data_IF_731491110537
#
_entry.id   IF_731491110537
#
_cell.length_a   1.000
_cell.length_b   1.000
_cell.length_c   1.000
_cell.angle_alpha   90.00
_cell.angle_beta   90.00
_cell.angle_gamma   90.00
#
_symmetry.space_group_name_H-M   'P 1'
#
loop_
_entity.id
_entity.type
_entity.pdbx_description
1 polymer ?
#
# COMPACT_ATOMS: atom_id res chain seq x y z
N UNK A 1 26.85 -0.98 24.27
CA UNK A 1 25.25 -2.03 23.84
C UNK A 1 25.82 -3.83 24.32
N UNK A 2 25.65 -4.28 25.50
CA UNK A 2 25.38 -5.91 25.26
C UNK A 2 24.80 -6.85 24.02
N UNK A 3 25.51 -7.51 23.85
CA UNK A 3 25.06 -9.02 23.33
C UNK A 3 23.37 -8.94 23.47
N UNK A 4 22.96 -9.54 24.46
CA UNK A 4 21.38 -9.57 24.86
C UNK A 4 20.72 -8.34 24.56
N UNK A 5 21.09 -7.47 24.53
CA UNK A 5 20.03 -5.88 24.37
C UNK A 5 20.10 -5.70 23.08
N UNK A 6 21.31 -6.05 22.22
CA UNK A 6 21.49 -6.07 20.23
C UNK A 6 20.46 -7.14 20.37
N UNK A 7 20.51 -8.44 20.64
CA UNK A 7 19.46 -9.29 20.17
C UNK A 7 17.96 -9.34 20.70
N UNK A 8 17.73 -9.17 21.42
CA UNK A 8 16.41 -8.40 21.99
C UNK A 8 15.82 -7.12 20.86
N UNK A 9 16.36 -6.08 20.67
CA UNK A 9 16.28 -5.18 20.18
C UNK A 9 16.20 -5.59 18.85
N UNK A 10 16.87 -6.59 18.25
CA UNK A 10 16.99 -6.92 16.66
C UNK A 10 16.00 -7.75 16.54
N UNK A 11 15.47 -8.76 17.28
CA UNK A 11 14.16 -9.63 17.53
C UNK A 11 13.32 -8.82 17.41
N UNK A 12 12.96 -7.65 18.19
CA UNK A 12 11.32 -6.77 18.39
C UNK A 12 11.38 -6.50 16.75
N UNK A 13 13.12 -6.01 16.04
CA UNK A 13 12.84 -5.30 14.98
C UNK A 13 12.37 -6.11 13.85
N UNK A 14 12.68 -7.94 13.73
CA UNK A 14 12.58 -8.01 12.91
C UNK A 14 10.82 -9.00 13.10
N UNK A 15 10.21 -8.98 14.18
CA UNK A 15 9.01 -9.33 14.41
C UNK A 15 8.16 -8.03 13.79
N UNK A 16 8.60 -6.49 14.36
CA UNK A 16 7.81 -5.50 13.48
C UNK A 16 7.53 -5.46 11.75
N UNK A 17 8.77 -5.99 11.41
CA UNK A 17 9.21 -6.10 9.88
C UNK A 17 8.09 -7.46 9.16
N UNK A 18 8.15 -8.52 10.09
CA UNK A 18 7.36 -9.21 10.00
C UNK A 18 5.61 -8.80 9.80
N UNK A 19 4.80 -8.07 11.07
CA UNK A 19 4.18 -7.36 10.93
C UNK A 19 3.29 -6.97 9.91
N UNK A 20 4.47 -5.61 9.71
CA UNK A 20 4.18 -4.93 8.37
C UNK A 20 4.67 -5.27 6.93
N UNK A 21 5.08 -6.70 6.94
CA UNK A 21 4.99 -7.78 5.62
C UNK A 21 3.15 -7.96 5.46
N UNK A 22 2.93 -8.62 6.71
CA UNK A 22 1.65 -9.05 6.52
C UNK A 22 0.70 -8.65 6.18
N UNK A 23 0.52 -6.75 7.07
CA UNK A 23 -0.25 -6.04 6.57
C UNK A 23 -0.83 -5.30 5.10
N UNK A 24 1.04 -5.14 4.83
CA UNK A 24 1.16 -5.28 3.39
C UNK A 24 0.92 -5.83 2.39
N UNK A 25 1.15 -7.91 2.72
CA UNK A 25 0.27 -8.39 1.82
C UNK A 25 -1.30 -8.32 1.53
N UNK A 26 -1.63 -7.82 3.07
CA UNK A 26 -3.43 -8.12 3.54
C UNK A 26 -3.49 -6.91 2.75
N UNK A 27 -2.90 -5.72 1.86
CA UNK A 27 -3.59 -4.88 1.27
C UNK A 27 -3.70 -5.53 -0.06
N UNK A 28 -2.91 -5.87 -0.63
CA UNK A 28 -2.82 -6.49 -1.90
C UNK A 28 -3.38 -7.31 -2.12
N UNK A 29 -3.94 -8.05 -1.37
CA UNK A 29 -5.09 -9.37 -1.60
C UNK A 29 -6.74 -8.60 -1.38
N UNK A 30 -6.57 -7.70 -0.93
CA UNK A 30 -7.93 -7.04 -0.59
C UNK A 30 -7.90 -5.55 -2.15
N UNK A 31 -6.95 -5.22 -2.59
CA UNK A 31 -6.93 -4.31 -4.12
C UNK A 31 -7.69 -5.97 -5.17
N UNK A 32 -6.93 -7.14 -5.26
CA UNK A 32 -6.92 -8.25 -5.99
C UNK A 32 -8.81 -8.63 -5.81
N UNK A 33 -9.27 -8.59 -4.87
CA UNK A 33 -9.95 -9.51 -4.47
C UNK A 33 -11.32 -8.57 -4.40
N UNK A 34 -11.56 -7.33 -4.69
CA UNK A 34 -12.68 -6.53 -4.63
C UNK A 34 -13.36 -6.60 -3.40
N UNK A 35 -12.61 -6.72 -2.63
CA UNK A 35 -13.30 -6.72 -0.95
C UNK A 35 -13.54 -5.37 -0.29
N UNK A 36 -14.45 -5.45 0.83
CA UNK A 36 -14.90 -3.89 1.04
C UNK A 36 -14.15 -2.90 1.79
N UNK A 37 -14.41 -1.68 1.28
CA UNK A 37 -13.21 -0.21 1.39
C UNK A 37 -13.33 -0.29 2.96
N UNK A 38 -14.10 -1.05 4.00
CA UNK A 38 -13.87 -0.35 5.31
C UNK A 38 -12.56 -1.50 5.92
N UNK A 39 -12.61 -2.54 5.14
CA UNK A 39 -11.50 -3.45 5.64
C UNK A 39 -9.79 -2.95 4.91
N UNK A 40 -10.23 -2.28 3.71
CA UNK A 40 -8.83 -2.26 3.03
C UNK A 40 -8.27 -0.35 4.02
N UNK A 41 -9.65 0.15 4.42
CA UNK A 41 -9.04 1.73 5.46
C UNK A 41 -8.26 0.86 6.68
N UNK A 42 -8.80 0.16 7.39
CA UNK A 42 -8.44 -0.67 8.75
C UNK A 42 -7.12 -1.00 9.05
N UNK A 43 -6.61 -1.67 7.50
CA UNK A 43 -5.30 -2.27 7.03
C UNK A 43 -4.56 -1.30 6.94
N UNK A 44 -4.83 -0.29 6.22
CA UNK A 44 -3.70 1.24 5.97
C UNK A 44 -3.81 1.45 7.64
N UNK A 45 -4.76 1.92 8.01
CA UNK A 45 -4.58 2.51 9.17
C UNK A 45 -3.39 1.81 10.04
N UNK A 46 -3.82 0.45 10.41
CA UNK A 46 -2.61 -0.25 11.13
C UNK A 46 -1.64 -0.59 11.07
N UNK A 47 -1.41 -0.30 9.14
CA UNK A 47 -0.14 0.03 8.75
C UNK A 47 0.74 0.72 9.19
N UNK A 48 0.02 2.21 9.18
CA UNK A 48 0.55 3.31 9.20
C UNK A 48 0.49 3.37 10.57
N UNK A 49 0.00 3.21 11.29
CA UNK A 49 0.92 3.02 13.03
C UNK A 49 2.13 2.36 13.73
N UNK A 50 2.19 0.76 12.78
CA UNK A 50 3.16 -0.08 12.93
C UNK A 50 4.67 1.01 12.34
N UNK A 51 4.21 1.82 11.41
CA UNK A 51 5.53 2.15 10.70
C UNK A 51 6.15 3.65 11.74
N UNK A 52 4.51 4.13 12.17
CA UNK A 52 4.84 5.59 13.20
C UNK A 52 5.75 4.91 14.52
N UNK A 53 5.37 3.65 14.82
CA UNK A 53 6.26 3.10 16.22
C UNK A 53 7.30 2.85 15.84
N UNK A 54 7.58 1.96 14.79
CA UNK A 54 9.08 1.97 14.08
C UNK A 54 10.07 3.20 13.73
N UNK A 55 9.38 4.30 12.98
CA UNK A 55 9.91 4.91 13.33
C UNK A 55 10.57 5.58 14.34
N UNK A 56 9.42 5.83 15.96
CA UNK A 56 10.08 6.42 16.53
C UNK A 56 10.94 6.11 17.20
N UNK A 57 11.12 4.48 17.09
CA UNK A 57 12.14 3.32 17.86
C UNK A 57 13.66 3.03 17.15
N UNK A 58 13.33 4.00 15.89
CA UNK A 58 14.45 3.75 15.02
C UNK A 58 16.22 4.74 15.52
N UNK A 59 15.74 5.49 16.69
CA UNK A 59 17.18 6.02 17.28
C UNK A 59 17.37 4.54 18.46
N UNK A 60 17.00 3.43 18.40
CA UNK A 60 17.37 2.06 19.26
C UNK A 60 18.24 1.32 18.07
N UNK A 61 17.53 1.36 16.73
CA UNK A 61 18.94 1.05 15.56
C UNK A 61 19.75 1.22 15.19
N UNK A 62 19.77 2.73 14.67
CA UNK A 62 20.83 3.09 14.24
C UNK A 62 22.54 2.76 14.73
N UNK A 63 22.50 3.26 16.26
CA UNK A 63 23.98 2.94 16.84
C UNK A 63 24.30 1.35 16.90
N UNK A 64 23.21 0.00 16.12
CA UNK A 64 23.60 -0.94 15.92
C UNK A 64 24.02 -1.32 14.45
N UNK A 65 23.58 -0.50 13.86
CA UNK A 65 23.78 -0.80 12.52
C UNK A 65 25.16 0.19 11.85
N UNK A 66 25.73 1.10 12.90
CA UNK A 66 26.79 1.72 13.31
C UNK A 66 28.09 0.75 13.28
N UNK A 67 27.49 -0.12 14.34
CA UNK A 67 28.62 -1.40 14.73
C UNK A 67 28.29 -2.36 13.76
N UNK A 68 27.57 -2.72 13.13
CA UNK A 68 27.79 -4.02 12.23
C UNK A 68 28.24 -3.24 10.52
N UNK A 69 28.82 -2.02 10.58
CA UNK A 69 28.87 -1.77 9.38
C UNK A 69 30.39 -2.25 9.00
N UNK A 70 30.29 -3.47 8.66
CA UNK A 70 30.91 -4.23 7.47
C UNK A 70 32.84 -3.94 7.13
N UNK A 71 33.36 -4.41 7.90
CA UNK A 71 34.63 -4.22 8.18
C UNK A 71 35.20 -5.45 8.69
N UNK A 72 35.37 -6.69 8.31
CA UNK A 72 36.94 -7.46 8.82
C UNK A 72 37.25 -7.62 9.98
N UNK A 73 35.93 -7.86 11.05
CA UNK A 73 36.88 -8.38 12.56
C UNK A 73 36.06 -9.64 12.45
N UNK A 74 37.12 -10.76 12.95
CA UNK A 74 36.84 -12.22 13.14
C UNK A 74 36.06 -12.25 14.32
N UNK A 75 34.34 -12.27 14.20
CA UNK A 75 33.59 -13.04 14.80
C UNK A 75 32.21 -13.00 14.96
N UNK A 76 31.48 -13.06 13.35
CA UNK A 76 30.47 -13.00 12.82
C UNK A 76 29.61 -13.86 14.23
N UNK A 77 28.66 -13.29 14.70
CA UNK A 77 27.74 -13.46 15.99
C UNK A 77 26.83 -14.12 15.07
N UNK A 78 26.61 -15.69 15.08
CA UNK A 78 25.61 -15.80 13.47
C UNK A 78 23.89 -15.33 13.80
N UNK A 79 24.02 -15.84 15.40
CA UNK A 79 22.43 -15.01 16.08
C UNK A 79 22.06 -13.81 15.46
N UNK A 80 22.98 -12.72 15.39
CA UNK A 80 22.49 -11.19 14.89
C UNK A 80 22.94 -11.07 13.58
N UNK A 81 23.61 -11.90 13.15
CA UNK A 81 23.55 -12.05 11.69
C UNK A 81 22.37 -12.57 10.80
N UNK A 82 21.52 -13.69 11.53
CA UNK A 82 20.67 -14.22 11.20
C UNK A 82 19.04 -12.64 11.16
N UNK A 83 19.37 -12.49 12.25
CA UNK A 83 18.03 -11.75 12.34
C UNK A 83 18.27 -10.17 11.56
N UNK A 84 19.47 -9.90 11.56
CA UNK A 84 20.00 -8.70 9.93
C UNK A 84 19.26 -9.39 9.16
N UNK A 85 19.28 -10.56 8.39
CA UNK A 85 19.02 -10.97 7.09
C UNK A 85 17.57 -11.20 7.13
N UNK A 86 17.09 -11.83 8.10
CA UNK A 86 15.52 -11.56 8.40
C UNK A 86 15.13 -10.21 8.15
N UNK A 87 15.27 -9.30 9.12
CA UNK A 87 14.77 -8.01 8.32
C UNK A 87 15.19 -7.70 6.86
N UNK A 88 16.17 -7.55 6.44
CA UNK A 88 16.73 -7.66 5.17
C UNK A 88 16.08 -7.88 4.07
N UNK A 89 15.64 -8.69 4.39
CA UNK A 89 14.56 -10.12 3.39
C UNK A 89 13.26 -9.48 3.70
N UNK A 90 12.66 -9.24 4.49
CA UNK A 90 11.52 -8.71 4.64
C UNK A 90 11.42 -7.54 4.22
N UNK A 91 12.31 -7.04 4.47
CA UNK A 91 12.48 -5.02 4.07
C UNK A 91 12.37 -5.43 2.65
N UNK A 92 12.69 -5.80 1.89
CA UNK A 92 12.95 -6.08 0.35
C UNK A 92 11.57 -6.54 -0.07
N UNK A 93 11.07 -7.45 0.68
CA UNK A 93 10.13 -8.08 0.15
C UNK A 93 8.57 -6.87 0.02
N UNK A 94 8.71 -6.22 1.08
CA UNK A 94 7.57 -5.03 1.78
C UNK A 94 8.20 -3.92 0.23
N UNK A 95 8.71 -3.66 -0.44
CA UNK A 95 9.77 -2.43 -1.10
C UNK A 95 8.79 -3.60 -2.35
N UNK A 96 9.30 -4.42 -3.00
CA UNK A 96 8.23 -5.27 -3.50
C UNK A 96 7.11 -4.96 -3.69
N UNK A 97 6.30 -5.30 -2.57
CA UNK A 97 5.10 -5.49 -2.52
C UNK A 97 4.31 -4.39 -2.74
N UNK A 98 5.23 -2.99 -2.58
CA UNK A 98 4.51 -1.49 -2.17
C UNK A 98 4.41 -1.47 -3.63
N UNK A 99 5.58 -1.48 -4.45
CA UNK A 99 5.44 -1.05 -6.13
C UNK A 99 4.23 -2.15 -6.93
N UNK A 100 3.79 -3.08 -6.39
CA UNK A 100 3.11 -3.55 -6.87
C UNK A 100 1.50 -3.03 -6.51
N UNK A 101 1.17 -2.90 -5.33
CA UNK A 101 0.64 -2.19 -4.64
C UNK A 101 -0.27 -0.70 -4.89
N UNK A 102 0.80 -0.02 -5.57
CA UNK A 102 1.12 0.93 -6.40
C UNK A 102 0.16 1.23 -7.83
N UNK A 103 0.88 0.30 -8.56
CA UNK A 103 1.01 -0.58 -9.58
C UNK A 103 -0.64 -0.53 -9.67
N UNK A 104 -1.36 -1.69 -8.31
CA UNK A 104 -2.83 -1.77 -8.46
C UNK A 104 -3.87 -0.77 -8.43
N UNK A 105 -3.64 0.14 -7.21
CA UNK A 105 -3.97 1.82 -7.08
C UNK A 105 -4.38 2.22 -8.94
N UNK A 106 -2.86 2.18 -9.41
CA UNK A 106 -3.05 3.24 -10.52
C UNK A 106 -4.10 3.05 -11.35
N UNK A 107 -4.00 1.14 -11.93
CA UNK A 107 -4.80 0.68 -12.42
C UNK A 107 -6.13 0.62 -12.01
N UNK A 108 -6.43 0.82 -10.69
CA UNK A 108 -7.99 0.68 -10.46
C UNK A 108 -8.41 2.27 -10.99
N UNK A 109 -7.98 2.90 -10.64
CA UNK A 109 -8.09 5.06 -10.77
C UNK A 109 -7.90 4.94 -12.43
N UNK A 110 -7.12 3.97 -13.18
CA UNK A 110 -7.34 4.47 -14.57
C UNK A 110 -8.92 3.76 -15.12
N UNK A 111 -9.40 2.67 -14.11
CA UNK A 111 -10.41 2.15 -14.68
C UNK A 111 -11.88 2.87 -14.42
N UNK A 112 -11.85 3.39 -13.08
CA UNK A 112 -12.70 4.17 -12.19
C UNK A 112 -12.95 5.86 -13.42
N UNK A 113 -11.91 6.70 -14.04
CA UNK A 113 -12.05 6.99 -14.52
C UNK A 113 -12.26 6.90 -15.85
N UNK A 114 -11.82 6.05 -16.38
CA UNK A 114 -12.76 5.51 -17.74
C UNK A 114 -14.13 5.39 -17.40
N UNK A 115 -14.50 4.64 -16.62
CA UNK A 115 -15.99 4.77 -16.44
C UNK A 115 -16.79 5.74 -16.18
N UNK A 116 -15.92 7.00 -15.64
CA UNK A 116 -16.54 8.62 -15.33
C UNK A 116 -16.78 8.92 -16.52
N UNK A 117 -15.86 8.73 -17.56
CA UNK A 117 -15.75 9.39 -19.01
C UNK A 117 -17.21 8.69 -19.80
N UNK A 118 -17.40 7.32 -19.68
CA UNK A 118 -18.16 6.83 -20.31
C UNK A 118 -19.77 6.82 -19.65
N UNK A 119 -19.61 7.41 -18.53
CA UNK A 119 -20.97 7.81 -18.04
C UNK A 119 -21.22 9.24 -18.58
N UNK A 120 -20.09 10.02 -18.31
CA UNK A 120 -20.66 11.68 -19.15
C UNK A 120 -21.57 11.54 -20.53
N UNK A 121 -20.07 10.73 -21.22
CA UNK A 121 -20.71 10.96 -22.55
C UNK A 121 -22.12 10.28 -22.56
N UNK A 122 -22.65 9.40 -22.31
CA UNK A 122 -23.68 8.55 -22.17
C UNK A 122 -24.97 9.41 -21.87
N UNK A 123 -24.76 10.46 -21.09
CA UNK A 123 -25.46 11.32 -20.34
C UNK A 123 -25.55 12.34 -21.25
N UNK A 124 -24.84 12.87 -21.87
CA UNK A 124 -24.59 13.94 -23.28
C UNK A 124 -24.97 13.78 -24.58
N UNK A 125 -25.35 12.09 -24.58
CA UNK A 125 -25.91 11.37 -25.38
C UNK A 125 -27.92 11.48 -24.93
N UNK A 126 -27.91 11.44 -23.75
CA UNK A 126 -29.48 11.14 -23.41
C UNK A 126 -29.96 12.53 -23.72
N UNK A 127 -29.04 13.40 -23.22
CA UNK A 127 -29.68 15.21 -23.17
C UNK A 127 -30.10 15.34 -24.49
N UNK A 128 -29.30 15.13 -25.79
CA UNK A 128 -29.21 15.23 -26.91
C UNK A 128 -30.52 14.35 -27.39
N UNK A 129 -30.59 13.23 -27.27
CA UNK A 129 -32.23 12.69 -27.79
C UNK A 129 -33.33 13.37 -26.72
N UNK A 130 -33.48 14.14 -25.69
CA UNK A 130 -34.35 14.88 -25.22
C UNK A 130 -34.80 16.46 -26.04
N UNK A 131 -33.54 16.76 -25.68
CA UNK A 131 -33.95 17.82 -26.91
C UNK A 131 -34.62 17.74 -28.03
N UNK A 132 -34.14 16.86 -28.86
CA UNK A 132 -34.74 16.81 -30.48
C UNK A 132 -35.98 16.16 -30.02
N UNK A 133 -36.39 15.26 -29.24
CA UNK A 133 -37.92 14.73 -28.75
C UNK A 133 -39.06 16.39 -28.51
N UNK A 134 -38.52 16.99 -27.92
CA UNK A 134 -38.94 17.97 -27.37
C UNK A 134 -39.03 19.06 -28.33
N UNK A 135 -38.09 19.05 -29.13
CA UNK A 135 -38.58 19.93 -30.66
C UNK A 135 -39.20 19.43 -31.31
N UNK A 136 -39.38 18.40 -31.56
CA UNK A 136 -40.27 17.12 -32.63
C UNK A 136 -42.22 17.51 -32.49
N UNK A 137 -41.36 17.03 -30.82
CA UNK A 137 -43.38 17.89 -30.07
C UNK A 137 -43.85 18.91 -30.40
N UNK A 138 -43.24 19.84 -30.02
CA UNK A 138 -43.19 21.40 -30.26
C UNK A 138 -43.28 21.60 -31.80
N UNK A 139 -43.17 20.90 -32.94
CA UNK A 139 -43.37 21.42 -34.03
C UNK A 139 -44.63 20.59 -34.73
N UNK A 140 -45.22 19.58 -33.55
CA UNK A 140 -46.39 18.49 -34.16
C UNK A 140 -47.84 19.74 -33.63
N UNK A 141 -47.71 20.32 -32.21
CA UNK A 141 -48.68 21.33 -31.96
C UNK A 141 -48.37 22.36 -32.67
N UNK A 142 -47.66 22.99 -33.32
CA UNK A 142 -47.62 24.26 -34.44
C UNK A 142 -48.12 24.15 -35.76
N UNK A 143 -48.43 22.87 -36.14
CA UNK A 143 -49.34 22.17 -37.36
C UNK A 143 -50.59 21.89 -37.46
N UNK A 144 -51.30 22.31 -35.91
CA UNK A 144 -52.54 21.73 -35.85
C UNK A 144 -53.45 23.51 -35.75
#
# INVERSE_FOLDING_TARGET
MDKKKKTEILSALALDYEILFNHTLEIKKVLLNDLSEGLLETIFEKRGLLLERMSLSIKYYNPINEFCNFTDSIRQDSEIDELLHKIKQKSNAITVLNEEIASLIKQHINNITSYLVKLREGKHYMDTIKMHYNITSSLIDMCG
#
